data_IF_999376240204
#
_entry.id   IF_999376240204
#
_cell.length_a   1.000
_cell.length_b   1.000
_cell.length_c   1.000
_cell.angle_alpha   90.00
_cell.angle_beta   90.00
_cell.angle_gamma   90.00
#
_symmetry.space_group_name_H-M   'P 1'
#
loop_
_entity.id
_entity.type
_entity.pdbx_description
1 polymer ?
#
# COMPACT_ATOMS: atom_id res chain seq x y z
N UNK A 1 -18.32 4.68 -8.66
CA UNK A 1 -18.56 3.51 -9.43
C UNK A 1 -19.34 2.64 -8.96
N UNK A 2 -20.40 2.18 -9.49
CA UNK A 2 -21.82 1.05 -9.07
C UNK A 2 -20.85 0.50 -8.34
N UNK A 3 -19.78 -0.45 -8.69
CA UNK A 3 -19.80 -1.52 -8.09
C UNK A 3 -18.76 -1.57 -6.80
N UNK A 4 -18.17 -0.48 -6.56
CA UNK A 4 -17.79 0.07 -5.02
C UNK A 4 -18.79 0.65 -4.06
N UNK A 5 -20.01 1.27 -4.44
CA UNK A 5 -20.75 1.73 -4.16
C UNK A 5 -21.58 0.73 -3.43
N UNK A 6 -21.99 -0.42 -4.25
CA UNK A 6 -22.55 -1.47 -3.73
C UNK A 6 -22.11 -2.46 -2.38
N UNK A 7 -20.42 -2.72 -2.92
CA UNK A 7 -19.82 -3.82 -2.07
C UNK A 7 -20.03 -2.63 -0.78
N UNK A 8 -19.50 -1.21 -0.55
CA UNK A 8 -19.28 -0.50 0.43
C UNK A 8 -20.77 -0.76 1.60
N UNK A 9 -21.76 -0.53 0.53
CA UNK A 9 -23.35 -1.00 1.38
C UNK A 9 -23.37 -2.60 1.97
N UNK A 10 -22.69 -3.25 1.87
CA UNK A 10 -22.57 -4.56 2.12
C UNK A 10 -21.70 -4.78 3.41
N UNK A 11 -20.68 -4.04 3.56
CA UNK A 11 -19.59 -4.00 4.29
C UNK A 11 -19.98 -3.16 5.58
N UNK A 12 -20.81 -2.27 5.07
CA UNK A 12 -21.56 -1.39 6.15
C UNK A 12 -22.91 -2.03 6.89
N UNK A 13 -23.53 -3.31 6.27
CA UNK A 13 -24.05 -3.92 7.05
C UNK A 13 -23.45 -5.01 7.99
N UNK A 14 -22.36 -5.84 7.32
CA UNK A 14 -22.12 -6.39 7.90
C UNK A 14 -21.11 -6.30 9.08
N UNK A 15 -20.22 -4.58 9.19
CA UNK A 15 -20.14 -4.15 10.29
C UNK A 15 -20.73 -3.74 11.51
N UNK A 16 -22.34 -3.26 10.89
CA UNK A 16 -23.83 -3.04 11.66
C UNK A 16 -23.51 -3.90 12.48
N UNK A 17 -23.33 -5.20 12.21
CA UNK A 17 -23.87 -6.68 12.92
C UNK A 17 -22.85 -6.97 13.92
N UNK A 18 -21.57 -6.48 13.49
CA UNK A 18 -20.39 -6.53 14.72
C UNK A 18 -20.13 -5.79 15.43
N UNK A 19 -20.42 -4.45 15.42
CA UNK A 19 -20.28 -3.13 15.98
C UNK A 19 -21.17 -2.37 16.42
N UNK A 20 -21.61 -2.59 17.40
CA UNK A 20 -23.01 -1.73 17.83
C UNK A 20 -23.15 -0.20 17.55
N UNK A 21 -23.80 0.59 17.03
CA UNK A 21 -23.36 1.81 16.78
C UNK A 21 -22.73 2.19 15.03
N UNK A 22 -22.38 1.07 14.81
CA UNK A 22 -21.30 1.75 13.35
C UNK A 22 -22.52 2.07 11.88
N UNK A 23 -23.25 1.49 11.99
CA UNK A 23 -24.28 1.45 10.92
C UNK A 23 -25.67 2.32 11.46
N UNK A 24 -25.41 4.20 11.94
CA UNK A 24 -27.10 4.50 11.81
C UNK A 24 -26.56 5.64 10.92
N UNK A 25 -27.71 6.71 10.90
CA UNK A 25 -28.28 7.88 10.36
C UNK A 25 -26.99 8.94 10.88
N UNK A 26 -26.35 8.79 11.60
CA UNK A 26 -25.99 9.94 12.34
C UNK A 26 -24.43 9.53 12.10
N UNK A 27 -24.09 8.87 11.31
CA UNK A 27 -22.85 8.22 10.91
C UNK A 27 -22.52 9.33 9.64
N UNK A 28 -21.29 9.90 9.57
CA UNK A 28 -20.87 10.65 8.30
C UNK A 28 -19.55 9.97 7.41
N UNK A 29 -19.96 9.68 6.27
CA UNK A 29 -19.07 8.83 4.85
C UNK A 29 -18.60 10.25 4.17
N UNK A 30 -16.96 10.50 4.65
CA UNK A 30 -16.03 11.59 4.28
C UNK A 30 -15.23 10.79 3.15
N UNK A 31 -15.15 11.69 1.64
CA UNK A 31 -14.29 11.87 0.99
C UNK A 31 -14.32 10.77 0.20
N UNK A 32 -13.29 10.58 -0.48
CA UNK A 32 -12.74 9.36 -0.74
C UNK A 32 -11.41 9.63 -0.77
N UNK A 33 -10.84 8.27 -0.55
CA UNK A 33 -9.75 7.76 0.15
C UNK A 33 -8.74 7.08 -0.86
N UNK A 34 -8.19 7.57 -1.91
CA UNK A 34 -7.92 7.34 -2.96
C UNK A 34 -5.94 6.78 -3.10
N UNK A 35 -5.48 7.15 -2.24
CA UNK A 35 -3.86 7.17 -1.91
C UNK A 35 -3.51 6.12 -0.95
N UNK A 36 -4.73 4.65 -1.06
CA UNK A 36 -4.29 4.26 0.16
C UNK A 36 -2.77 3.23 -0.19
N UNK A 37 -1.91 3.09 -1.73
CA UNK A 37 -0.97 2.49 -1.99
C UNK A 37 -0.86 2.64 -3.14
N UNK A 38 0.74 2.76 -3.35
CA UNK A 38 0.89 3.09 -4.80
C UNK A 38 0.49 2.44 -5.68
N UNK A 39 0.41 3.07 -6.80
CA UNK A 39 -0.60 2.31 -7.49
C UNK A 39 0.42 2.05 -9.21
N UNK A 40 1.42 2.10 -9.07
CA UNK A 40 2.30 1.25 -9.91
C UNK A 40 3.63 0.54 -8.95
N UNK A 41 4.11 0.01 -9.21
CA UNK A 41 5.33 -1.22 -9.30
C UNK A 41 6.62 -1.16 -9.94
N UNK A 42 7.64 -0.49 -9.77
CA UNK A 42 8.79 0.24 -10.19
C UNK A 42 9.42 -1.60 -10.12
N UNK A 43 10.07 -2.30 -11.48
CA UNK A 43 10.72 -3.16 -11.51
C UNK A 43 11.82 -3.12 -10.78
N UNK A 44 12.48 -4.36 -9.48
CA UNK A 44 13.83 -4.59 -9.23
C UNK A 44 13.63 -6.20 -9.70
N UNK A 45 15.20 -6.47 -9.61
CA UNK A 45 15.51 -7.58 -9.31
C UNK A 45 15.23 -8.06 -7.78
N UNK A 46 14.76 -9.46 -7.99
CA UNK A 46 14.75 -9.65 -6.20
C UNK A 46 15.45 -9.73 -5.08
N UNK A 47 16.91 -10.43 -5.75
CA UNK A 47 17.73 -10.53 -5.26
C UNK A 47 18.89 -8.77 -4.43
N UNK A 48 19.33 -8.53 -6.17
CA UNK A 48 19.91 -7.10 -5.79
C UNK A 48 19.58 -6.36 -5.75
N UNK A 49 17.77 -6.18 -5.69
CA UNK A 49 16.76 -4.92 -5.44
C UNK A 49 17.92 -3.52 -6.32
N UNK A 50 18.19 -4.07 -7.24
CA UNK A 50 18.55 -2.47 -8.24
C UNK A 50 17.45 -2.75 -9.64
N UNK A 51 17.32 -1.66 -10.45
CA UNK A 51 16.33 -1.99 -11.50
C UNK A 51 17.40 -2.80 -13.00
N UNK A 52 16.50 -3.50 -13.18
CA UNK A 52 16.71 -4.47 -14.45
C UNK A 52 17.61 -3.26 -15.53
N UNK A 53 16.82 -2.28 -15.80
CA UNK A 53 17.38 -1.49 -17.09
C UNK A 53 18.04 0.18 -16.69
N UNK A 54 18.31 0.43 -15.27
CA UNK A 54 18.76 1.53 -14.72
C UNK A 54 19.79 1.68 -13.23
N UNK A 55 20.80 1.10 -13.70
CA UNK A 55 22.20 0.67 -12.58
C UNK A 55 22.00 1.72 -12.14
N UNK A 56 22.09 1.30 -10.40
CA UNK A 56 22.34 2.52 -9.15
C UNK A 56 21.07 2.79 -9.31
N UNK A 57 19.74 2.62 -9.92
CA UNK A 57 18.71 2.97 -9.29
C UNK A 57 18.14 1.44 -8.26
N UNK A 58 17.52 1.79 -6.96
CA UNK A 58 17.20 1.03 -6.27
C UNK A 58 15.67 0.87 -5.38
N UNK A 59 14.57 1.03 -6.34
CA UNK A 59 13.20 1.19 -5.99
C UNK A 59 12.87 0.59 -4.77
N UNK A 60 12.55 1.17 -3.82
CA UNK A 60 12.06 0.52 -2.31
C UNK A 60 11.16 1.33 -2.04
N UNK A 61 10.25 1.00 -0.73
CA UNK A 61 9.46 1.28 0.04
C UNK A 61 8.02 1.19 -0.58
N UNK A 62 6.84 2.49 -0.27
CA UNK A 62 5.59 2.32 -0.84
C UNK A 62 5.28 3.05 -2.03
N UNK A 63 6.16 4.50 -1.98
CA UNK A 63 6.12 4.73 -3.64
C UNK A 63 6.77 3.84 -4.84
N UNK A 64 7.47 2.84 -4.69
CA UNK A 64 7.86 1.78 -5.69
C UNK A 64 6.84 0.89 -5.70
N UNK A 65 6.40 0.66 -4.54
CA UNK A 65 5.57 -0.35 -4.72
C UNK A 65 5.61 -2.05 -4.08
N UNK A 66 6.70 -1.53 -2.96
CA UNK A 66 7.07 -2.76 -2.49
C UNK A 66 6.72 -2.61 -0.88
N UNK A 67 6.35 -1.65 -0.75
CA UNK A 67 5.63 -1.59 1.62
C UNK A 67 4.03 -0.98 1.17
N UNK A 68 3.99 -1.10 2.55
CA UNK A 68 2.23 -0.62 2.46
C UNK A 68 2.10 -0.02 4.24
N UNK A 69 3.18 0.61 5.06
CA UNK A 69 2.87 1.24 5.41
C UNK A 69 4.49 1.30 6.06
N UNK A 70 4.36 2.45 7.88
CA UNK A 70 6.01 2.82 8.35
C UNK A 70 6.97 1.65 8.19
N UNK A 71 6.42 0.77 9.04
CA UNK A 71 7.37 -0.75 9.31
C UNK A 71 7.61 -1.41 8.32
N UNK A 72 7.38 -1.20 7.16
CA UNK A 72 7.02 -2.27 6.07
C UNK A 72 8.21 -1.36 5.06
N UNK A 73 8.03 -0.22 5.26
CA UNK A 73 8.65 0.77 4.04
C UNK A 73 10.21 1.17 4.62
N UNK A 74 10.17 0.95 5.86
CA UNK A 74 11.72 1.05 6.86
C UNK A 74 12.83 0.02 6.22
N UNK A 75 11.75 -0.78 6.72
CA UNK A 75 12.25 -2.36 6.31
C UNK A 75 12.95 -2.97 4.79
N UNK A 76 12.32 -2.43 4.09
CA UNK A 76 11.62 -2.61 2.84
C UNK A 76 14.10 -1.79 2.26
N UNK A 77 13.60 -0.36 2.73
CA UNK A 77 14.75 0.37 2.22
C UNK A 77 16.12 -0.09 2.94
N UNK A 78 16.31 -0.47 4.34
CA UNK A 78 17.17 -0.89 5.12
C UNK A 78 17.62 -2.09 3.83
N UNK A 79 16.82 -2.97 3.57
CA UNK A 79 17.38 -4.06 2.64
C UNK A 79 17.44 -3.71 0.82
N UNK A 80 17.26 -2.57 0.77
CA UNK A 80 18.00 -2.16 -0.67
C UNK A 80 19.07 -1.23 -0.24
N UNK A 81 19.01 -0.42 0.88
CA UNK A 81 20.54 0.05 1.48
C UNK A 81 21.57 -1.24 1.63
N UNK A 82 21.25 -1.99 2.48
CA UNK A 82 22.50 -3.38 2.20
C UNK A 82 22.68 -3.87 1.02
N UNK A 83 21.48 -4.09 -0.07
CA UNK A 83 21.80 -5.12 -1.48
C UNK A 83 22.78 -3.90 -2.09
N UNK A 84 22.80 -2.17 -2.18
CA UNK A 84 23.41 -1.29 -2.59
C UNK A 84 24.80 -1.23 -1.78
N UNK A 85 25.43 -1.97 -0.15
CA UNK A 85 26.49 -1.66 0.13
C UNK A 85 27.38 -3.19 -0.10
N UNK A 86 26.58 -4.29 -0.15
CA UNK A 86 27.45 -5.50 -0.28
C UNK A 86 27.62 -5.67 -1.92
N UNK A 87 26.99 -5.04 -2.92
CA UNK A 87 27.26 -5.42 -4.13
C UNK A 87 28.58 -3.55 -4.79
N UNK A 88 28.87 -3.21 -3.74
CA UNK A 88 29.84 -2.28 -3.73
C UNK A 88 31.54 -2.99 -3.71
#
# INVERSE_FOLDING_TARGET
PPAIGERLRAGFRAFGQRMRGYLTNEAVVVGVETRTSSPVRIPRDPTSRMHPQASGLFPCGEGAGYAGGIMSAALDGQRAATALADGM
#
